data_IF_966910519778
#
_entry.id   IF_966910519778
#
_cell.length_a   1.000
_cell.length_b   1.000
_cell.length_c   1.000
_cell.angle_alpha   90.00
_cell.angle_beta   90.00
_cell.angle_gamma   90.00
#
_symmetry.space_group_name_H-M   'P 1'
#
loop_
_entity.id
_entity.type
_entity.pdbx_description
1 polymer ?
#
# COMPACT_ATOMS: atom_id res chain seq x y z
N UNK A 1 -21.77 34.75 -24.50
CA UNK A 1 -22.36 33.57 -24.87
C UNK A 1 -21.66 32.72 -25.35
N UNK A 2 -20.69 32.74 -26.32
CA UNK A 2 -19.94 31.34 -26.44
C UNK A 2 -18.65 31.62 -26.09
N UNK A 3 -17.87 32.63 -25.47
CA UNK A 3 -17.05 32.63 -23.94
C UNK A 3 -17.34 32.11 -22.82
N UNK A 4 -18.80 32.39 -22.59
CA UNK A 4 -18.92 31.39 -20.89
C UNK A 4 -19.11 30.25 -21.31
N UNK A 5 -19.82 29.42 -22.16
CA UNK A 5 -19.46 27.66 -22.51
C UNK A 5 -18.27 27.28 -22.98
N UNK A 6 -17.28 28.06 -23.24
CA UNK A 6 -15.52 27.73 -23.00
C UNK A 6 -15.37 27.58 -21.75
N UNK A 7 -15.60 28.44 -20.61
CA UNK A 7 -15.53 28.25 -19.21
C UNK A 7 -15.99 26.83 -18.68
N UNK A 8 -17.59 26.77 -19.12
CA UNK A 8 -17.78 25.86 -18.17
C UNK A 8 -17.36 24.42 -18.54
N UNK A 9 -17.23 24.24 -20.11
CA UNK A 9 -15.99 23.20 -20.43
C UNK A 9 -14.77 22.74 -19.71
N UNK A 10 -13.85 23.93 -19.29
CA UNK A 10 -12.61 23.77 -19.13
C UNK A 10 -12.72 23.31 -17.78
N UNK A 11 -13.89 23.46 -16.90
CA UNK A 11 -13.39 23.38 -15.11
C UNK A 11 -14.11 21.95 -15.00
N UNK A 12 -14.27 20.89 -16.40
CA UNK A 12 -15.06 19.86 -15.80
C UNK A 12 -13.78 18.51 -15.97
N UNK A 13 -12.50 19.39 -16.36
CA UNK A 13 -11.35 18.61 -16.13
C UNK A 13 -10.32 18.22 -15.23
N UNK A 14 -10.60 18.94 -14.22
CA UNK A 14 -9.92 18.77 -13.01
C UNK A 14 -10.57 17.73 -12.01
N UNK A 15 -10.80 16.64 -12.59
CA UNK A 15 -11.42 15.44 -11.39
C UNK A 15 -10.52 14.19 -11.47
N UNK A 16 -9.68 13.63 -12.36
CA UNK A 16 -8.97 13.04 -12.61
C UNK A 16 -7.56 12.34 -12.75
N UNK A 17 -6.96 12.73 -11.83
CA UNK A 17 -5.65 12.45 -11.30
C UNK A 17 -5.42 12.67 -9.84
N UNK A 18 -6.21 11.87 -9.06
CA UNK A 18 -5.63 11.61 -7.45
C UNK A 18 -5.28 9.94 -8.30
N UNK A 19 -3.91 9.70 -7.44
CA UNK A 19 -3.83 8.26 -7.29
C UNK A 19 -4.27 7.49 -6.39
N UNK A 20 -4.43 6.29 -6.60
CA UNK A 20 -5.69 5.36 -5.93
C UNK A 20 -4.98 4.77 -4.89
N UNK A 21 -5.64 4.88 -3.34
CA UNK A 21 -5.00 4.58 -2.01
C UNK A 21 -5.79 3.11 -1.34
N UNK A 22 -5.24 2.32 -0.64
CA UNK A 22 -6.25 1.20 0.14
C UNK A 22 -4.92 1.13 1.28
N UNK A 23 -6.07 0.79 2.02
CA UNK A 23 -5.00 0.49 4.09
C UNK A 23 -5.46 -1.23 4.30
N UNK A 24 -4.44 -1.81 4.35
CA UNK A 24 -4.64 -3.44 4.64
C UNK A 24 -4.13 -3.47 6.14
N UNK A 25 -4.83 -4.05 6.69
CA UNK A 25 -4.39 -5.19 8.17
C UNK A 25 -3.93 -5.90 8.69
N UNK A 26 -2.71 -5.84 8.89
CA UNK A 26 -1.97 -7.74 8.95
C UNK A 26 -1.65 -8.03 10.18
N UNK A 27 -2.13 -9.09 11.18
CA UNK A 27 -2.16 -8.93 12.73
C UNK A 27 -1.57 -11.05 12.55
N UNK A 28 -0.44 -10.78 13.91
CA UNK A 28 0.38 -11.86 13.73
C UNK A 28 0.69 -12.30 15.72
N UNK A 29 0.52 -13.01 15.87
CA UNK A 29 0.46 -13.33 17.35
C UNK A 29 2.16 -13.53 17.76
N UNK A 30 2.74 -12.72 18.71
CA UNK A 30 3.97 -12.55 18.81
C UNK A 30 4.59 -13.73 19.81
N UNK A 31 3.73 -14.98 20.01
CA UNK A 31 4.11 -16.25 20.76
C UNK A 31 4.94 -16.87 19.71
N UNK A 32 6.00 -17.49 20.78
CA UNK A 32 7.64 -17.77 20.91
C UNK A 32 8.22 -16.77 19.44
N UNK A 33 8.27 -15.88 18.95
CA UNK A 33 8.83 -15.33 18.02
C UNK A 33 9.94 -13.99 18.81
N UNK A 34 10.73 -13.93 18.45
CA UNK A 34 11.96 -13.49 19.18
C UNK A 34 12.76 -12.64 17.61
N UNK A 35 12.55 -12.63 16.98
CA UNK A 35 12.77 -11.69 15.47
C UNK A 35 11.87 -11.37 14.82
N UNK A 36 11.87 -10.10 14.40
CA UNK A 36 11.33 -9.88 12.94
C UNK A 36 11.86 -9.43 12.00
N UNK A 37 11.96 -9.64 10.68
CA UNK A 37 12.72 -9.86 9.95
C UNK A 37 11.62 -9.55 8.38
N UNK A 38 12.11 -8.87 8.09
CA UNK A 38 11.49 -7.33 6.98
C UNK A 38 11.94 -7.17 5.47
N UNK A 39 11.31 -7.81 4.99
CA UNK A 39 11.46 -7.95 3.25
C UNK A 39 10.57 -6.99 2.75
N UNK A 40 10.74 -5.21 2.65
CA UNK A 40 10.25 -4.37 1.76
C UNK A 40 10.83 -3.66 0.93
N UNK A 41 9.70 -3.50 -0.42
CA UNK A 41 10.42 -2.91 -1.38
C UNK A 41 9.98 -0.69 -0.83
N UNK A 42 9.56 -0.06 -1.67
CA UNK A 42 9.53 1.21 -2.21
C UNK A 42 8.57 1.33 -0.78
N UNK A 43 8.79 2.67 0.09
CA UNK A 43 7.93 3.13 0.43
C UNK A 43 8.70 3.52 1.95
N UNK A 44 7.74 3.99 3.04
CA UNK A 44 8.46 3.91 4.63
C UNK A 44 7.91 2.75 5.40
N UNK A 45 8.64 2.37 6.29
CA UNK A 45 8.45 1.35 7.34
C UNK A 45 8.79 2.20 9.19
N UNK A 46 7.80 2.40 9.83
CA UNK A 46 8.25 2.47 10.85
C UNK A 46 7.93 1.74 11.75
N UNK A 47 8.88 1.36 13.22
CA UNK A 47 8.69 -0.25 14.03
C UNK A 47 8.95 0.31 15.16
N UNK A 48 7.90 0.41 16.07
CA UNK A 48 7.52 0.85 17.05
C UNK A 48 7.13 -0.36 18.35
N UNK A 49 8.16 -0.22 19.46
CA UNK A 49 7.78 -1.28 20.26
C UNK A 49 6.68 -0.95 21.79
N UNK A 50 5.40 -1.38 21.79
CA UNK A 50 4.77 -1.01 23.03
C UNK A 50 4.75 -2.09 23.83
N UNK A 51 4.49 -1.67 25.37
CA UNK A 51 4.40 -2.66 26.24
C UNK A 51 2.79 -3.24 26.39
N UNK A 52 3.36 -4.54 26.71
CA UNK A 52 1.88 -5.34 26.79
C UNK A 52 1.26 -5.75 25.39
N UNK A 53 1.84 -5.17 24.22
CA UNK A 53 1.59 -5.93 23.33
C UNK A 53 2.35 -7.72 23.00
N UNK A 54 0.64 -9.03 22.66
CA UNK A 54 1.24 -9.93 22.21
C UNK A 54 1.36 -10.59 20.91
N UNK A 55 1.07 -9.15 20.27
CA UNK A 55 0.92 -9.54 19.03
C UNK A 55 1.43 -8.43 17.41
N UNK A 56 2.49 -8.75 16.72
CA UNK A 56 2.92 -7.85 16.04
C UNK A 56 1.52 -7.50 15.18
N UNK A 57 1.22 -6.12 15.08
CA UNK A 57 0.75 -4.86 14.00
C UNK A 57 1.05 -4.35 12.99
N UNK A 58 0.75 -4.59 11.83
CA UNK A 58 1.24 -3.63 10.43
C UNK A 58 -0.15 -3.05 9.55
N UNK A 59 -0.25 -2.05 9.95
CA UNK A 59 -1.01 -1.11 8.76
C UNK A 59 0.02 -0.71 7.38
N UNK A 60 -0.83 -1.32 6.26
CA UNK A 60 0.30 -0.93 5.10
C UNK A 60 -0.83 0.11 4.61
N UNK A 61 -0.25 1.32 4.35
CA UNK A 61 -0.92 1.82 3.11
C UNK A 61 -0.52 1.79 2.07
N UNK A 62 -1.15 1.58 1.11
CA UNK A 62 -0.87 1.15 -0.50
C UNK A 62 -1.71 2.39 -1.58
N UNK A 63 -0.18 3.39 -1.89
CA UNK A 63 -0.70 3.95 -2.83
C UNK A 63 0.08 4.43 -4.16
N UNK A 64 -0.95 4.25 -5.14
CA UNK A 64 -0.48 3.94 -6.52
C UNK A 64 -0.78 4.98 -7.88
N UNK A 65 0.06 5.97 -8.40
CA UNK A 65 -0.31 6.69 -8.86
C UNK A 65 -1.05 5.93 -10.84
N UNK A 66 -1.85 6.54 -11.38
CA UNK A 66 -1.86 5.89 -12.55
C UNK A 66 -3.21 5.03 -12.50
N UNK A 67 -3.27 4.69 -11.30
CA UNK A 67 -4.67 3.31 -11.83
C UNK A 67 -5.64 4.16 -11.40
N UNK A 68 -7.24 3.72 -11.70
CA UNK A 68 -8.24 4.16 -11.22
C UNK A 68 -8.63 3.46 -10.17
N UNK A 69 -9.44 4.69 -9.40
CA UNK A 69 -10.41 4.01 -8.37
C UNK A 69 -10.72 2.24 -8.13
N UNK A 70 -11.37 1.96 -9.17
CA UNK A 70 -12.21 1.31 -9.13
C UNK A 70 -11.27 -0.12 -10.16
N UNK A 71 -10.38 0.43 -10.77
CA UNK A 71 -9.23 -0.68 -10.94
C UNK A 71 -8.42 -0.96 -9.56
N UNK A 72 -8.30 -0.63 -8.81
CA UNK A 72 -7.30 -0.72 -7.32
C UNK A 72 -7.21 -1.93 -6.95
N UNK A 73 -8.07 -2.90 -6.67
CA UNK A 73 -8.41 -4.07 -5.94
C UNK A 73 -8.18 -5.07 -6.99
N UNK A 74 -8.21 -5.19 -8.35
CA UNK A 74 -7.56 -5.90 -9.27
C UNK A 74 -5.99 -5.34 -8.97
N UNK A 75 -5.72 -4.41 -8.91
CA UNK A 75 -4.27 -4.06 -9.80
C UNK A 75 -3.51 -4.97 -7.93
N UNK A 76 -3.92 -4.37 -6.93
CA UNK A 76 -3.12 -4.75 -5.67
C UNK A 76 -3.28 -6.56 -5.63
N UNK A 77 -4.42 -7.38 -5.89
CA UNK A 77 -4.48 -8.78 -6.09
C UNK A 77 -3.43 -9.10 -6.84
N UNK A 78 -2.79 -8.03 -8.26
CA UNK A 78 -2.38 -9.13 -9.22
C UNK A 78 -0.59 -8.61 -8.86
N UNK A 79 -0.42 -7.99 -8.12
CA UNK A 79 1.12 -7.10 -8.04
C UNK A 79 1.55 -6.72 -6.82
N UNK A 80 0.50 -7.09 -5.88
CA UNK A 80 0.80 -6.86 -4.42
C UNK A 80 1.13 -7.85 -4.08
N UNK A 81 2.83 -8.28 -3.14
CA UNK A 81 2.39 -9.07 -2.35
C UNK A 81 2.79 -8.11 -0.62
N UNK A 82 2.00 -8.45 -0.08
CA UNK A 82 1.71 -8.20 1.26
C UNK A 82 1.48 -9.09 2.20
N UNK A 83 2.35 -9.62 3.09
CA UNK A 83 2.08 -10.70 3.65
C UNK A 83 2.93 -10.77 5.50
N UNK A 84 2.07 -11.08 6.17
CA UNK A 84 2.30 -11.34 7.80
C UNK A 84 2.34 -12.96 7.78
N UNK A 85 3.81 -13.51 8.57
CA UNK A 85 3.41 -14.88 8.68
C UNK A 85 4.95 -14.90 9.90
N UNK A 86 4.63 -15.98 10.82
CA UNK A 86 5.54 -16.81 10.91
C UNK A 86 6.19 -18.00 10.82
N UNK A 87 7.64 -17.85 11.06
CA UNK A 87 8.46 -18.66 9.89
C UNK A 87 9.53 -19.06 11.35
N UNK A 88 9.16 -20.60 12.02
CA UNK A 88 9.78 -21.00 13.13
C UNK A 88 9.40 -19.91 14.32
N UNK A 89 10.55 -19.72 14.60
CA UNK A 89 10.54 -18.44 16.03
C UNK A 89 10.52 -16.89 15.35
N UNK A 90 10.32 -16.70 14.20
CA UNK A 90 10.58 -15.43 13.37
C UNK A 90 9.16 -14.54 12.83
N UNK A 91 8.90 -13.67 12.98
CA UNK A 91 7.91 -12.89 12.11
C UNK A 91 8.85 -12.90 10.64
N UNK A 92 8.21 -13.18 9.96
CA UNK A 92 8.84 -12.77 8.29
C UNK A 92 7.54 -11.72 7.75
N UNK A 93 7.87 -10.86 7.92
CA UNK A 93 7.04 -9.53 7.10
C UNK A 93 7.41 -9.06 5.47
N UNK A 94 6.86 -9.52 4.37
CA UNK A 94 7.04 -9.13 3.38
C UNK A 94 5.99 -8.08 2.75
N UNK A 95 6.68 -7.30 1.70
CA UNK A 95 5.70 -5.89 1.38
C UNK A 95 6.33 -6.01 -0.22
N UNK A 96 5.91 -5.69 -1.27
CA UNK A 96 6.75 -5.80 -2.10
C UNK A 96 5.52 -5.47 -3.82
N UNK A 97 5.31 -4.17 -4.96
CA UNK A 97 4.67 -3.91 -6.24
C UNK A 97 5.91 -4.65 -6.41
N UNK A 98 5.35 -5.74 -7.82
CA UNK A 98 5.86 -6.47 -8.96
C UNK A 98 6.08 -5.32 -9.94
N UNK A 99 7.34 -4.49 -9.88
CA UNK A 99 7.21 -3.81 -11.27
C UNK A 99 7.31 -4.50 -12.76
N UNK A 100 7.09 -5.92 -13.15
CA UNK A 100 7.28 -6.29 -14.08
C UNK A 100 6.36 -6.17 -14.97
N UNK A 101 5.53 -5.34 -14.49
CA UNK A 101 3.95 -4.51 -14.91
C UNK A 101 4.36 -2.89 -15.38
N UNK A 102 5.10 -2.52 -14.88
CA UNK A 102 4.86 -0.81 -14.64
C UNK A 102 5.88 -0.20 -15.21
N UNK A 103 5.94 0.11 -16.47
CA UNK A 103 6.88 0.83 -17.38
C UNK A 103 6.93 2.25 -16.52
N UNK A 104 5.58 2.53 -16.08
CA UNK A 104 5.33 4.06 -15.85
C UNK A 104 4.27 4.77 -14.74
N UNK A 105 4.45 3.85 -13.81
CA UNK A 105 3.51 3.95 -13.02
C UNK A 105 4.19 4.08 -11.83
N UNK A 106 4.40 4.87 -10.71
CA UNK A 106 4.82 4.70 -9.20
C UNK A 106 3.53 4.29 -8.03
N UNK A 107 4.26 3.13 -7.20
CA UNK A 107 3.40 2.82 -6.45
C UNK A 107 4.27 2.66 -4.93
N UNK A 108 3.99 2.59 -4.11
CA UNK A 108 4.97 2.65 -2.51
C UNK A 108 3.92 2.03 -1.90
N UNK A 109 4.20 1.15 -0.98
CA UNK A 109 3.69 0.74 0.52
C UNK A 109 3.99 0.99 1.66
N UNK A 110 3.61 2.26 2.93
CA UNK A 110 3.56 2.56 3.82
C UNK A 110 3.09 1.56 4.88
N UNK A 111 4.17 1.14 5.98
CA UNK A 111 4.38 0.18 6.98
C UNK A 111 4.37 0.86 8.21
N UNK A 112 3.20 0.66 8.88
CA UNK A 112 3.75 1.42 10.24
C UNK A 112 3.27 0.15 11.35
#
# INVERSE_FOLDING_TARGET
MLRMILIALLSLSLAALAGADKTEKLNLSASGINKLEVDCGSGFLRIAGKVGLNEIRVTAEIEVDGVREGDLDDFIDRNVTLRLEKRGNRAFLESKIDNSFFSNRNGVINLT
#
